data_IF_413367454502
#
_entry.id   IF_413367454502
#
_cell.length_a   1.000
_cell.length_b   1.000
_cell.length_c   1.000
_cell.angle_alpha   90.00
_cell.angle_beta   90.00
_cell.angle_gamma   90.00
#
_symmetry.space_group_name_H-M   'P 1'
#
loop_
_entity.id
_entity.type
_entity.pdbx_description
1 polymer ?
#
# COMPACT_ATOMS: atom_id res chain seq x y z
N UNK A 1 11.27 -14.00 15.08
CA UNK A 1 10.96 -12.63 14.36
C UNK A 1 10.44 -12.91 12.96
N UNK A 2 9.48 -12.62 12.24
CA UNK A 2 8.70 -13.02 11.28
C UNK A 2 10.15 -12.29 10.18
N UNK A 3 10.49 -12.66 8.99
CA UNK A 3 11.08 -11.50 8.17
C UNK A 3 10.47 -11.00 7.58
N UNK A 4 10.47 -9.69 7.30
CA UNK A 4 9.52 -8.63 6.22
C UNK A 4 10.40 -9.00 4.81
N UNK A 5 9.33 -8.88 3.82
CA UNK A 5 9.67 -8.85 2.38
C UNK A 5 9.45 -7.71 2.17
N UNK A 6 10.16 -6.28 1.57
CA UNK A 6 9.35 -5.63 0.73
C UNK A 6 9.47 -5.63 -0.90
N UNK A 7 8.73 -5.72 -1.33
CA UNK A 7 8.78 -5.34 -3.03
C UNK A 7 8.50 -4.01 -3.74
N UNK A 8 9.07 -3.27 -3.89
CA UNK A 8 8.94 -1.41 -4.47
C UNK A 8 8.65 -1.59 -5.72
N UNK A 9 7.36 -1.68 -6.26
CA UNK A 9 7.11 -1.23 -7.44
C UNK A 9 7.52 0.50 -7.88
N UNK A 10 8.84 1.13 -7.85
CA UNK A 10 9.34 2.28 -7.58
C UNK A 10 9.20 3.01 -8.99
N UNK A 11 8.63 3.87 -8.88
CA UNK A 11 8.53 4.77 -10.40
C UNK A 11 7.91 6.41 -9.43
N UNK A 12 8.33 7.48 -9.93
CA UNK A 12 7.87 8.44 -9.66
C UNK A 12 6.98 8.88 -9.06
N UNK A 13 5.64 8.45 -8.88
CA UNK A 13 4.10 8.68 -8.54
C UNK A 13 4.17 7.86 -7.66
N UNK A 14 5.48 6.63 -7.04
CA UNK A 14 5.45 5.87 -5.87
C UNK A 14 6.64 5.94 -4.86
N UNK A 15 7.55 7.00 -5.53
CA UNK A 15 8.78 7.62 -4.70
C UNK A 15 8.76 7.53 -3.78
N UNK A 16 7.52 8.39 -3.05
CA UNK A 16 7.38 8.67 -1.44
C UNK A 16 7.00 7.56 -0.60
N UNK A 17 7.00 5.84 -1.12
CA UNK A 17 7.30 4.72 -0.59
C UNK A 17 8.67 4.64 -0.53
N UNK A 18 9.51 4.99 -0.49
CA UNK A 18 11.19 5.07 -0.52
C UNK A 18 11.22 5.44 1.05
N UNK A 19 10.79 5.94 1.97
CA UNK A 19 10.33 5.95 3.34
C UNK A 19 10.37 4.85 3.62
N UNK A 20 9.59 3.78 3.20
CA UNK A 20 10.02 2.52 4.19
C UNK A 20 11.32 1.77 4.11
N UNK A 21 12.16 2.04 3.10
CA UNK A 21 13.40 1.51 2.92
C UNK A 21 14.38 2.26 4.30
N UNK A 22 14.06 3.57 4.75
CA UNK A 22 14.81 4.27 5.88
C UNK A 22 14.24 3.34 7.27
N UNK A 23 13.28 2.32 7.19
CA UNK A 23 13.13 1.60 8.04
C UNK A 23 13.35 -0.02 8.41
N UNK A 24 13.77 -0.40 7.22
CA UNK A 24 13.69 -1.57 6.80
C UNK A 24 14.19 -1.95 5.75
N UNK A 25 15.48 -1.50 6.04
CA UNK A 25 16.77 -1.31 4.62
C UNK A 25 17.30 -3.07 4.04
N UNK A 26 17.32 -4.00 5.12
CA UNK A 26 17.95 -5.47 4.97
C UNK A 26 17.21 -6.67 4.32
N UNK A 27 15.77 -5.93 3.36
CA UNK A 27 14.71 -6.46 3.03
C UNK A 27 14.26 -6.04 1.82
N UNK A 28 14.44 -5.10 1.33
CA UNK A 28 13.93 -4.15 0.35
C UNK A 28 14.56 -4.85 -1.43
N UNK A 29 13.65 -5.29 -1.92
CA UNK A 29 14.04 -5.57 -3.80
C UNK A 29 13.24 -4.15 -4.01
N UNK A 30 13.67 -3.64 -4.97
CA UNK A 30 13.10 -2.67 -5.77
C UNK A 30 13.08 -3.44 -7.24
N UNK A 31 11.46 -2.93 -7.88
CA UNK A 31 11.52 -3.29 -9.38
C UNK A 31 11.50 -1.91 -10.42
N UNK A 32 12.38 -2.01 -11.15
CA UNK A 32 12.54 -0.77 -11.57
C UNK A 32 11.77 -1.01 -13.53
N UNK A 33 10.99 0.35 -13.56
CA UNK A 33 9.79 0.04 -15.15
C UNK A 33 11.20 -0.52 -16.08
N UNK A 34 11.37 -1.49 -16.33
CA UNK A 34 12.17 -2.23 -17.17
C UNK A 34 11.39 -3.69 -17.47
N UNK A 35 11.15 -4.83 -18.31
CA UNK A 35 10.96 -5.90 -18.94
C UNK A 35 11.50 -7.35 -17.51
N UNK A 36 13.04 -6.66 -17.68
CA UNK A 36 13.73 -7.58 -16.66
C UNK A 36 13.80 -7.33 -15.32
N UNK A 37 13.72 -6.01 -14.76
CA UNK A 37 13.47 -5.84 -13.49
C UNK A 37 11.86 -6.65 -12.87
N UNK A 38 10.65 -6.61 -14.03
CA UNK A 38 9.56 -7.41 -14.02
C UNK A 38 9.74 -8.59 -13.61
N UNK A 39 10.33 -9.15 -14.63
CA UNK A 39 10.58 -10.78 -14.71
C UNK A 39 11.21 -11.00 -13.57
N UNK A 40 12.19 -10.39 -13.16
CA UNK A 40 13.25 -11.06 -11.61
C UNK A 40 12.49 -11.17 -10.28
N UNK A 41 11.43 -10.22 -10.37
CA UNK A 41 11.19 -9.90 -9.23
C UNK A 41 9.85 -10.45 -8.82
N UNK A 42 9.01 -11.40 -9.83
CA UNK A 42 8.62 -12.33 -9.77
C UNK A 42 9.32 -13.56 -9.33
N UNK A 43 10.45 -13.85 -9.90
CA UNK A 43 10.91 -15.36 -9.61
C UNK A 43 11.48 -15.10 -8.27
N UNK A 44 11.76 -13.67 -7.94
CA UNK A 44 12.68 -13.57 -6.25
C UNK A 44 11.11 -13.16 -5.18
N UNK A 45 10.08 -13.31 -5.08
CA UNK A 45 8.92 -13.76 -4.94
C UNK A 45 8.50 -14.96 -4.81
N UNK A 46 8.77 -15.75 -5.94
CA UNK A 46 8.99 -17.30 -5.77
C UNK A 46 9.63 -18.29 -4.78
N UNK A 47 11.04 -16.95 -4.89
CA UNK A 47 12.21 -17.45 -4.07
C UNK A 47 11.75 -17.66 -2.37
N UNK A 48 11.34 -16.53 -2.05
CA UNK A 48 10.55 -16.14 -0.42
C UNK A 48 9.92 -17.38 0.38
N UNK A 49 10.32 -18.13 1.64
CA UNK A 49 10.43 -19.09 2.07
C UNK A 49 8.75 -18.84 2.57
N UNK A 50 7.89 -20.08 2.75
CA UNK A 50 6.22 -20.14 3.16
C UNK A 50 6.12 -19.88 4.40
N UNK A 51 5.46 -19.17 4.79
CA UNK A 51 5.01 -18.65 5.85
C UNK A 51 5.81 -17.11 6.32
N UNK A 52 6.42 -16.32 5.54
CA UNK A 52 7.21 -15.27 5.31
C UNK A 52 6.13 -14.03 5.24
N UNK A 53 6.68 -12.50 5.94
CA UNK A 53 5.48 -11.71 4.82
C UNK A 53 5.86 -10.62 3.96
N UNK A 54 5.26 -10.64 2.98
CA UNK A 54 5.69 -10.28 2.12
C UNK A 54 4.51 -8.90 2.02
N UNK A 55 5.30 -7.35 1.81
CA UNK A 55 4.96 -6.77 1.18
C UNK A 55 5.04 -5.68 0.30
N UNK A 56 4.11 -5.81 -0.26
CA UNK A 56 3.97 -5.19 -1.80
C UNK A 56 3.80 -3.57 -1.76
N UNK A 57 4.44 -2.80 -2.40
CA UNK A 57 4.86 -1.19 -2.03
C UNK A 57 4.43 -0.54 -3.90
N UNK A 58 3.23 0.12 -4.42
CA UNK A 58 3.28 0.45 -5.31
C UNK A 58 1.98 0.50 -5.71
N UNK A 59 1.44 0.30 -7.13
CA UNK A 59 0.80 0.40 -7.97
C UNK A 59 -0.34 -0.78 -7.99
N UNK A 60 -1.63 -0.76 -8.00
CA UNK A 60 -3.15 -1.81 -8.03
C UNK A 60 -4.29 -1.19 -8.26
N UNK A 61 -4.92 -2.60 -8.45
CA UNK A 61 -6.15 -2.27 -9.11
C UNK A 61 -7.22 -3.46 -8.82
N UNK A 62 -8.20 -3.55 -9.38
CA UNK A 62 -9.47 -4.62 -8.64
C UNK A 62 -9.12 -5.91 -9.09
N UNK A 63 -8.29 -5.92 -10.04
CA UNK A 63 -7.75 -7.41 -10.72
C UNK A 63 -6.44 -7.51 -10.58
N UNK A 64 -5.37 -6.92 -9.97
CA UNK A 64 -4.24 -7.41 -10.09
C UNK A 64 -3.04 -6.27 -9.53
N UNK A 65 -1.49 -6.42 -9.31
CA UNK A 65 -0.87 -5.57 -9.34
C UNK A 65 -0.09 -4.95 -10.57
N UNK A 66 -0.03 -3.64 -10.41
CA UNK A 66 0.59 -3.01 -11.77
C UNK A 66 2.48 -3.14 -12.02
N UNK A 67 2.99 -2.86 -12.69
CA UNK A 67 4.17 -2.68 -13.39
C UNK A 67 4.46 -1.04 -12.47
N UNK A 68 5.78 -0.96 -12.23
CA UNK A 68 5.88 0.51 -12.49
C UNK A 68 6.20 0.95 -13.98
N UNK A 69 5.75 2.52 -13.57
CA UNK A 69 5.55 3.12 -15.21
C UNK A 69 7.09 4.43 -15.24
N UNK A 70 7.46 4.53 -16.50
CA UNK A 70 7.96 5.15 -17.28
C UNK A 70 7.55 5.56 -18.44
N UNK A 71 8.92 6.55 -19.01
CA UNK A 71 8.40 6.89 -20.80
C UNK A 71 8.45 5.77 -21.48
N UNK A 72 9.43 5.15 -21.31
CA UNK A 72 9.40 3.81 -21.94
C UNK A 72 8.46 2.77 -21.15
N UNK A 73 7.85 2.52 -20.52
CA UNK A 73 7.73 1.60 -20.05
C UNK A 73 6.37 1.51 -19.44
N UNK A 74 5.13 1.36 -20.16
CA UNK A 74 3.52 0.85 -19.64
C UNK A 74 3.09 0.69 -18.22
N UNK A 75 2.52 1.03 -17.79
CA UNK A 75 1.74 0.64 -16.47
C UNK A 75 0.88 -0.64 -17.26
N UNK A 76 1.43 -1.62 -16.72
CA UNK A 76 0.30 -2.98 -16.68
C UNK A 76 0.14 -3.89 -15.81
N UNK A 77 -0.57 -5.31 -15.85
CA UNK A 77 -1.05 -5.72 -14.84
C UNK A 77 0.19 -7.29 -14.71
N UNK A 78 1.05 -6.73 -13.65
CA UNK A 78 1.61 -8.38 -13.60
C UNK A 78 1.35 -9.13 -12.79
N UNK A 79 0.85 -9.18 -11.81
CA UNK A 79 0.59 -9.81 -10.79
C UNK A 79 -1.14 -9.71 -10.69
N UNK A 80 -1.32 -10.71 -11.70
CA UNK A 80 -2.98 -10.77 -11.71
C UNK A 80 -3.30 -12.33 -10.73
N UNK A 81 -4.91 -12.87 -10.62
CA UNK A 81 -4.96 -13.78 -9.61
C UNK A 81 -4.54 -15.44 -9.98
N UNK A 82 -3.88 -15.25 -11.03
CA UNK A 82 -2.93 -16.52 -11.36
C UNK A 82 -1.88 -16.60 -10.36
N UNK A 83 -1.24 -15.58 -11.03
CA UNK A 83 0.40 -15.45 -10.27
C UNK A 83 0.22 -14.93 -9.16
N UNK A 84 -0.71 -14.13 -8.34
CA UNK A 84 -0.88 -13.94 -7.51
C UNK A 84 -0.78 -15.05 -6.14
N UNK A 85 -1.48 -16.30 -6.65
CA UNK A 85 -1.83 -17.48 -6.00
C UNK A 85 -1.11 -18.81 -6.23
N UNK A 86 0.14 -18.43 -7.42
CA UNK A 86 1.31 -18.91 -7.16
C UNK A 86 1.80 -18.57 -6.03
N UNK A 87 2.45 -17.16 -6.38
CA UNK A 87 3.32 -16.45 -5.47
C UNK A 87 3.36 -16.30 -3.86
N UNK A 88 1.94 -16.32 -3.27
CA UNK A 88 1.58 -15.84 -2.52
C UNK A 88 1.05 -17.26 -1.35
N UNK A 89 1.46 -18.30 -1.83
CA UNK A 89 0.95 -19.15 -1.07
C UNK A 89 1.85 -19.78 0.17
N UNK A 90 0.53 -19.98 1.38
CA UNK A 90 0.88 -20.01 2.83
C UNK A 90 2.04 -18.26 2.91
N UNK A 91 1.72 -17.28 2.41
CA UNK A 91 2.25 -15.98 2.67
C UNK A 91 1.69 -15.32 3.31
N UNK A 92 2.21 -14.68 4.33
CA UNK A 92 1.22 -13.07 5.13
C UNK A 92 1.57 -12.14 4.25
N UNK A 93 0.55 -11.57 3.54
CA UNK A 93 1.04 -10.21 2.24
C UNK A 93 -0.01 -9.18 3.23
N UNK A 94 0.64 -7.82 2.54
CA UNK A 94 0.42 -6.67 2.89
C UNK A 94 0.12 -5.98 1.71
N UNK A 95 -0.76 -5.59 0.74
CA UNK A 95 -0.51 -4.78 -0.17
C UNK A 95 -0.30 -3.05 -0.49
N UNK A 96 0.06 -2.51 -0.30
CA UNK A 96 -0.18 -1.15 -0.32
C UNK A 96 -0.20 -0.85 -1.56
N UNK A 97 -1.46 -1.21 -2.35
CA UNK A 97 -1.71 -0.66 -3.84
C UNK A 97 -2.98 0.02 -3.65
N UNK A 98 -3.34 0.84 -4.28
CA UNK A 98 -5.08 1.26 -4.81
C UNK A 98 -5.47 0.17 -5.24
N UNK A 99 -7.47 0.02 -4.54
CA UNK A 99 -8.14 -1.08 -4.65
C UNK A 99 -7.58 -2.64 -4.55
N UNK A 100 -6.29 -2.66 -4.10
CA UNK A 100 -5.77 -4.05 -3.59
C UNK A 100 -6.85 -5.22 -2.41
N UNK A 101 -7.70 -4.20 -1.55
CA UNK A 101 -8.77 -4.64 -0.87
C UNK A 101 -9.95 -5.52 -1.95
N UNK A 102 -10.24 -5.31 -3.43
CA UNK A 102 -10.97 -6.26 -4.03
C UNK A 102 -10.12 -6.92 -5.08
N UNK A 103 -9.05 -6.99 -5.29
CA UNK A 103 -8.19 -7.77 -5.45
C UNK A 103 -7.54 -9.22 -4.93
N UNK A 104 -7.51 -8.56 -3.31
CA UNK A 104 -7.16 -10.04 -2.63
C UNK A 104 -8.14 -10.77 -2.27
N UNK A 105 -9.44 -10.75 -3.13
CA UNK A 105 -10.98 -11.80 -2.45
C UNK A 105 -10.59 -12.02 -4.07
N UNK A 106 -10.06 -12.48 -4.95
CA UNK A 106 -9.80 -13.24 -6.16
C UNK A 106 -8.46 -14.22 -5.66
N UNK A 107 -8.06 -14.43 -5.18
CA UNK A 107 -6.63 -15.03 -4.24
C UNK A 107 -7.42 -15.76 -3.34
N UNK A 108 -6.36 -17.22 -3.09
CA UNK A 108 -6.81 -18.41 -2.34
C UNK A 108 -6.20 -19.15 -1.43
N UNK A 109 -4.50 -18.28 -2.19
CA UNK A 109 -3.56 -19.46 -1.48
C UNK A 109 -2.72 -18.84 -0.32
N UNK A 110 -2.75 -18.27 0.17
CA UNK A 110 -2.13 -17.00 0.69
C UNK A 110 -2.56 -17.48 2.88
N UNK A 111 -1.80 -17.48 3.30
CA UNK A 111 -2.20 -17.98 5.16
C UNK A 111 -3.37 -16.65 5.65
N UNK A 112 -2.40 -15.34 5.62
CA UNK A 112 -3.36 -14.04 5.75
C UNK A 112 -2.85 -12.99 4.69
N UNK A 113 -3.84 -12.10 4.56
CA UNK A 113 -3.66 -10.99 3.29
C UNK A 113 -4.31 -9.80 4.26
N UNK A 114 -3.89 -8.69 3.83
CA UNK A 114 -4.34 -7.27 3.82
C UNK A 114 -4.14 -6.28 2.97
N UNK A 115 -5.52 -5.57 2.00
CA UNK A 115 -5.05 -4.91 1.30
C UNK A 115 -6.22 -3.37 1.23
N UNK A 116 -6.04 -2.48 0.83
CA UNK A 116 -6.86 -1.04 0.95
C UNK A 116 -7.49 -0.93 -0.15
N UNK A 117 -8.44 -0.48 -0.18
CA UNK A 117 -9.33 0.49 -1.37
C UNK A 117 -8.90 1.64 -2.03
N UNK A 118 -9.29 2.90 -2.34
CA UNK A 118 -9.46 3.69 -3.31
C UNK A 118 -7.53 4.49 -2.37
N UNK A 119 -6.94 4.76 -3.12
CA UNK A 119 -5.29 5.62 -2.20
C UNK A 119 -5.27 6.94 -2.99
N UNK A 120 -6.10 8.11 -2.86
CA UNK A 120 -5.75 9.50 -3.59
C UNK A 120 -4.21 9.91 -3.36
N UNK A 121 -3.76 9.07 -3.93
CA UNK A 121 -1.60 9.37 -3.17
C UNK A 121 -1.13 10.81 -4.39
N UNK A 122 -1.64 11.19 -5.35
CA UNK A 122 -1.48 12.51 -6.17
C UNK A 122 -2.90 13.43 -6.51
N UNK A 123 -2.73 14.56 -6.77
CA UNK A 123 -3.60 15.78 -6.97
C UNK A 123 -4.25 15.15 -8.65
N UNK A 124 -3.57 14.43 -9.26
CA UNK A 124 -4.12 13.67 -10.34
C UNK A 124 -4.85 12.60 -10.23
N UNK A 125 -5.20 11.86 -9.27
CA UNK A 125 -6.07 11.09 -8.79
C UNK A 125 -6.81 11.22 -8.24
N UNK A 126 -6.76 12.67 -7.63
CA UNK A 126 -7.73 13.60 -6.97
C UNK A 126 -9.20 14.15 -7.70
N UNK A 127 -7.92 14.24 -8.66
CA UNK A 127 -8.97 15.00 -10.09
C UNK A 127 -9.96 13.71 -10.78
N UNK A 128 -9.15 12.80 -11.14
CA UNK A 128 -9.50 11.77 -12.01
C UNK A 128 -11.07 11.03 -10.99
N UNK A 129 -10.78 11.18 -9.99
CA UNK A 129 -12.68 10.78 -9.21
C UNK A 129 -13.30 11.93 -8.95
N UNK A 130 -12.82 13.11 -9.42
CA UNK A 130 -14.05 14.19 -9.28
C UNK A 130 -14.58 14.12 -10.72
N UNK A 131 -14.01 13.88 -11.73
CA UNK A 131 -14.17 13.94 -13.03
C UNK A 131 -15.11 12.75 -13.54
N UNK A 132 -14.49 11.44 -13.11
CA UNK A 132 -15.12 9.90 -13.60
C UNK A 132 -16.15 9.58 -12.19
N UNK A 133 -15.87 9.78 -11.32
CA UNK A 133 -16.76 8.94 -10.28
C UNK A 133 -17.58 9.79 -9.39
N UNK A 134 -17.40 11.34 -8.85
CA UNK A 134 -17.79 12.03 -7.72
C UNK A 134 -18.84 13.11 -8.20
N UNK A 135 -17.76 13.70 -8.87
CA UNK A 135 -18.48 15.04 -9.81
C UNK A 135 -18.09 16.13 -8.99
N UNK A 136 -17.32 15.95 -8.05
CA UNK A 136 -17.15 17.14 -6.82
C UNK A 136 -15.21 17.07 -7.06
N UNK A 137 -15.11 18.56 -7.32
CA UNK A 137 -13.63 18.41 -6.70
C UNK A 137 -13.48 19.06 -5.12
N UNK A 138 -12.38 17.82 -4.65
CA UNK A 138 -12.11 17.95 -3.05
C UNK A 138 -11.14 19.33 -3.02
N UNK A 139 -11.35 20.36 -1.74
CA UNK A 139 -10.71 21.61 -2.07
C UNK A 139 -9.27 20.56 -1.20
N UNK A 140 -8.43 20.38 -1.89
CA UNK A 140 -7.08 19.86 -1.56
C UNK A 140 -6.18 20.41 -2.30
N UNK A 141 -5.13 20.54 -1.97
CA UNK A 141 -3.40 21.13 -2.64
C UNK A 141 -2.88 19.73 -2.56
N UNK A 142 -1.55 19.85 -3.33
CA UNK A 142 -0.21 19.02 -3.18
C UNK A 142 0.51 18.42 -1.80
N UNK A 143 0.43 19.66 -0.93
CA UNK A 143 1.13 19.55 0.38
C UNK A 143 -0.17 18.83 1.14
N UNK A 144 -1.23 18.87 0.64
CA UNK A 144 -2.49 17.97 1.75
C UNK A 144 -2.20 16.73 1.18
N UNK A 145 -2.30 16.34 -0.04
CA UNK A 145 -1.92 14.92 -0.25
C UNK A 145 -0.37 14.31 0.21
N UNK A 146 0.83 15.43 -0.14
CA UNK A 146 2.16 15.14 0.82
C UNK A 146 1.95 14.77 2.50
N UNK A 147 1.06 15.57 2.70
CA UNK A 147 0.54 15.17 4.27
C UNK A 147 -0.04 13.94 4.62
N UNK A 148 -1.49 13.47 3.60
CA UNK A 148 -2.02 12.08 3.85
C UNK A 148 -0.92 11.42 2.94
N UNK A 149 0.08 11.38 2.30
CA UNK A 149 0.54 10.39 2.44
C UNK A 149 1.49 9.64 3.04
N UNK A 150 2.57 11.25 3.86
CA UNK A 150 3.00 10.80 4.60
C UNK A 150 2.48 10.30 6.31
N UNK A 151 1.06 10.95 6.40
CA UNK A 151 0.50 9.67 7.67
C UNK A 151 -0.05 8.32 7.51
N UNK A 152 0.00 7.96 6.50
CA UNK A 152 -0.85 6.56 6.13
C UNK A 152 0.48 5.54 6.31
N UNK A 153 1.74 6.25 5.39
CA UNK A 153 3.44 5.39 5.69
C UNK A 153 3.58 5.54 6.99
N UNK A 154 3.52 6.31 8.05
CA UNK A 154 3.94 6.38 9.21
C UNK A 154 2.77 5.09 9.66
N UNK A 155 1.67 5.69 9.63
CA UNK A 155 0.88 4.13 10.08
C UNK A 155 0.84 2.95 10.10
N UNK A 156 1.59 2.50 9.11
CA UNK A 156 1.76 1.17 8.74
C UNK A 156 3.00 1.02 8.99
N UNK A 157 4.55 1.76 8.59
CA UNK A 157 5.38 1.37 9.33
C UNK A 157 5.55 1.55 10.97
N UNK A 158 4.60 2.14 11.47
CA UNK A 158 4.77 1.66 13.11
C UNK A 158 3.80 0.58 13.00
N UNK A 159 3.08 0.07 12.45
CA UNK A 159 2.63 -1.30 12.81
C UNK A 159 3.46 -2.42 12.13
N UNK A 160 3.96 -2.24 11.32
CA UNK A 160 5.05 -3.32 10.69
C UNK A 160 6.20 -3.66 11.51
N UNK A 161 6.51 -2.21 12.11
CA UNK A 161 7.69 -2.50 13.62
C UNK A 161 7.37 -3.22 14.33
N UNK A 162 6.03 -2.72 14.99
CA UNK A 162 5.67 -3.26 16.12
C UNK A 162 5.16 -4.83 15.98
N UNK A 163 4.89 -5.50 14.84
CA UNK A 163 4.88 -6.73 13.97
C UNK A 163 6.12 -7.32 14.50
N UNK A 164 6.94 -6.24 13.85
CA UNK A 164 8.70 -6.99 13.40
C UNK A 164 9.22 -7.85 14.69
N UNK A 165 9.06 -6.71 15.63
CA UNK A 165 9.33 -6.57 17.39
C UNK A 165 8.63 -8.21 17.71
N UNK A 166 7.68 -8.30 17.18
CA UNK A 166 6.52 -9.32 17.81
C UNK A 166 5.77 -9.06 19.28
N UNK A 167 5.58 -7.86 19.00
CA UNK A 167 4.78 -7.32 19.78
C UNK A 167 3.39 -7.80 19.48
N UNK A 168 2.68 -8.05 17.99
CA UNK A 168 1.58 -8.14 17.68
C UNK A 168 1.85 -9.63 16.58
N UNK A 169 0.80 -9.91 16.68
CA UNK A 169 0.50 -11.15 15.73
C UNK A 169 0.03 -10.45 13.86
N UNK A 170 0.47 -11.24 12.70
CA UNK A 170 -0.05 -10.40 11.32
C UNK A 170 -1.88 -9.60 11.33
N UNK A 171 -2.33 -11.58 11.72
CA UNK A 171 -3.94 -10.49 12.14
C UNK A 171 -4.44 -9.24 13.08
N UNK A 172 -3.41 -8.72 13.46
CA UNK A 172 -3.60 -7.83 14.33
C UNK A 172 -3.50 -6.32 13.54
N UNK A 173 -2.14 -6.59 12.62
CA UNK A 173 -1.59 -5.29 11.86
C UNK A 173 -3.05 -4.30 11.52
N UNK A 174 -4.16 -4.48 10.69
CA UNK A 174 -5.00 -3.46 10.00
C UNK A 174 -5.63 -2.65 11.55
N UNK A 175 -6.03 -3.75 12.69
CA UNK A 175 -5.84 -3.27 14.09
C UNK A 175 -5.18 -1.79 14.37
N UNK A 176 -3.72 -2.06 14.04
CA UNK A 176 -2.65 -1.32 14.59
C UNK A 176 -2.31 -0.07 13.74
N UNK A 177 -2.80 -0.52 12.42
CA UNK A 177 -3.10 0.67 11.27
C UNK A 177 -3.92 1.73 11.37
N UNK A 178 -5.29 0.94 11.98
CA UNK A 178 -6.64 1.71 12.00
C UNK A 178 -5.91 2.94 13.50
N UNK A 179 -5.27 2.17 14.14
CA UNK A 179 -4.96 2.76 15.82
C UNK A 179 -4.36 3.96 15.19
N UNK A 180 -2.99 4.08 14.60
CA UNK A 180 -2.37 4.70 14.36
C UNK A 180 -2.60 5.97 13.25
N UNK A 181 -3.77 5.42 12.21
CA UNK A 181 -4.47 6.80 11.50
C UNK A 181 -5.47 7.80 12.33
N UNK A 182 -6.05 6.60 13.23
CA UNK A 182 -6.61 7.51 14.13
C UNK A 182 -5.74 8.59 15.08
N UNK A 183 -5.10 8.19 15.76
CA UNK A 183 -4.24 8.95 15.90
C UNK A 183 -3.62 9.99 15.34
N UNK A 184 -3.36 9.81 13.59
CA UNK A 184 -3.24 11.09 13.07
C UNK A 184 -4.19 11.74 12.40
N UNK A 185 -5.75 11.36 12.00
CA UNK A 185 -6.83 12.05 12.20
C UNK A 185 -7.01 12.87 13.26
N UNK A 186 -7.22 12.91 14.52
CA UNK A 186 -6.81 13.81 15.90
C UNK A 186 -6.15 14.79 15.80
N UNK A 187 -4.45 14.53 15.79
CA UNK A 187 -3.25 15.15 15.41
C UNK A 187 -3.95 16.12 14.15
N UNK A 188 -4.28 16.01 13.13
CA UNK A 188 -4.56 16.74 12.24
C UNK A 188 -5.81 17.59 12.41
N UNK A 189 -6.83 17.37 12.95
CA UNK A 189 -8.33 18.30 13.71
C UNK A 189 -7.58 19.12 14.66
N UNK A 190 -6.82 18.58 15.28
CA UNK A 190 -6.35 19.54 16.26
C UNK A 190 -5.38 20.73 15.97
N UNK A 191 -4.61 20.53 14.74
CA UNK A 191 -3.48 21.46 13.82
C UNK A 191 -4.76 22.58 13.51
N UNK A 192 -4.92 23.89 14.02
CA UNK A 192 -5.98 24.73 13.74
C UNK A 192 -5.22 25.63 12.65
N UNK A 193 -3.57 25.73 12.22
CA UNK A 193 -3.13 26.32 11.34
C UNK A 193 -3.26 25.60 10.33
N UNK A 194 -3.79 24.44 10.05
CA UNK A 194 -3.98 24.18 8.79
C UNK A 194 -5.06 23.88 8.05
N UNK A 195 -5.35 24.54 6.75
CA UNK A 195 -6.65 25.34 6.22
C UNK A 195 -7.15 24.05 6.06
N UNK A 196 -6.98 22.84 5.09
CA UNK A 196 -7.66 21.79 4.77
C UNK A 196 -7.94 20.78 5.90
N UNK A 197 -7.50 21.28 7.33
CA UNK A 197 -7.67 19.96 7.97
C UNK A 197 -8.07 19.10 7.76
N UNK A 198 -9.92 19.35 7.92
CA UNK A 198 -11.13 18.45 8.07
C UNK A 198 -11.13 17.51 6.76
N UNK A 199 -10.60 17.82 5.17
CA UNK A 199 -10.53 17.10 4.56
C UNK A 199 -9.30 15.84 4.29
N UNK A 200 -8.15 16.51 5.27
CA UNK A 200 -6.85 15.69 5.20
C UNK A 200 -7.58 14.79 6.06
N UNK A 201 -8.33 14.95 7.38
CA UNK A 201 -9.00 14.02 8.25
C UNK A 201 -9.56 13.58 7.79
N UNK A 202 -10.56 13.54 6.70
CA UNK A 202 -11.44 12.97 6.11
C UNK A 202 -11.26 11.74 4.86
N UNK A 203 -9.56 12.24 4.02
CA UNK A 203 -9.28 11.35 3.21
C UNK A 203 -8.61 10.20 4.35
N UNK A 204 -8.15 10.29 5.30
CA UNK A 204 -7.64 9.34 6.71
C UNK A 204 -8.56 8.77 6.79
N UNK A 205 -9.77 8.92 6.89
CA UNK A 205 -10.76 8.31 8.00
C UNK A 205 -11.43 7.04 6.41
N UNK A 206 -11.06 7.63 4.55
CA UNK A 206 -11.79 7.00 3.85
C UNK A 206 -10.63 5.93 3.96
N UNK A 207 -9.38 5.94 3.84
CA UNK A 207 -8.19 5.04 3.80
C UNK A 207 -8.42 3.88 4.77
N UNK A 208 -8.23 4.39 6.24
CA UNK A 208 -8.85 3.57 6.86
C UNK A 208 -10.42 2.28 6.96
N UNK A 209 -11.10 3.00 6.61
CA UNK A 209 -12.53 2.04 6.78
C UNK A 209 -11.99 1.27 5.27
N UNK A 210 -11.49 1.70 4.51
CA UNK A 210 -11.38 0.83 3.16
C UNK A 210 -10.55 -0.55 3.27
N UNK A 211 -9.68 -0.69 4.49
CA UNK A 211 -8.67 -1.60 4.73
C UNK A 211 -9.19 -2.98 4.88
N UNK A 212 -9.07 -4.33 3.89
CA UNK A 212 -9.27 -5.47 3.98
C UNK A 212 -8.89 -6.50 4.42
N UNK A 213 -8.77 -7.29 5.46
CA UNK A 213 -8.29 -8.30 5.72
C UNK A 213 -9.13 -9.49 5.38
N UNK A 214 -8.10 -10.56 5.24
CA UNK A 214 -8.80 -12.13 4.52
C UNK A 214 -7.71 -12.91 5.22
N UNK A 215 -7.86 -14.34 5.51
CA UNK A 215 -7.41 -15.25 6.00
C UNK A 215 -8.30 -16.53 5.15
N UNK A 216 -7.44 -17.23 5.00
CA UNK A 216 -7.34 -18.64 4.04
C UNK A 216 -6.73 -19.60 5.41
#
# INVERSE_FOLDING_TARGET
MSKLYFIHALDKTTSFLTVFREHFEESFYTIEPNETSVKNSIKYVQEIPENSTIIFLGHGHSTGLYTPESEEFSKEIFINSDIGNQIFTRQRVLLLSCNSNQYIRRLNSFEYIVGFGNILSSMKEVSIEAENETGIYRNLLENDINFFNSAYCYAIINALQNYNRGAYQFNELPILIEFYINQKINETLLKKDIENRVEIARLLFEFRNEILFLKN
#
